data_IF_760992381924
#
_entry.id   IF_760992381924
#
_cell.length_a   1.000
_cell.length_b   1.000
_cell.length_c   1.000
_cell.angle_alpha   90.00
_cell.angle_beta   90.00
_cell.angle_gamma   90.00
#
_symmetry.space_group_name_H-M   'P 1'
#
loop_
_entity.id
_entity.type
_entity.pdbx_description
1 polymer ?
#
# COMPACT_ATOMS: atom_id res chain seq x y z
N UNK A 1 -9.08 17.08 -18.37
CA UNK A 1 -8.55 17.46 -16.92
C UNK A 1 -8.88 16.75 -15.79
N UNK A 2 -9.95 15.99 -15.92
CA UNK A 2 -10.07 14.87 -14.50
C UNK A 2 -8.96 13.63 -14.77
N UNK A 3 -9.05 13.22 -15.61
CA UNK A 3 -8.38 11.77 -16.30
C UNK A 3 -6.36 12.36 -15.58
N UNK A 4 -6.29 13.39 -16.05
CA UNK A 4 -4.60 13.66 -15.58
C UNK A 4 -4.42 13.40 -14.12
N UNK A 5 -5.28 14.26 -13.44
CA UNK A 5 -5.09 14.22 -11.93
C UNK A 5 -5.30 12.18 -11.68
N UNK A 6 -5.98 11.75 -11.82
CA UNK A 6 -5.66 9.83 -11.23
C UNK A 6 -4.39 9.68 -11.90
N UNK A 7 -4.28 10.04 -13.16
CA UNK A 7 -2.92 9.24 -13.73
C UNK A 7 -1.80 9.96 -12.87
N UNK A 8 -1.59 10.94 -12.11
CA UNK A 8 -0.82 11.72 -11.21
C UNK A 8 -0.96 11.09 -9.93
N UNK A 9 -1.86 10.52 -9.40
CA UNK A 9 -2.17 9.90 -8.13
C UNK A 9 -1.72 8.52 -8.17
N UNK A 10 -2.62 7.17 -9.64
CA UNK A 10 -2.63 6.50 -9.54
C UNK A 10 -0.77 5.60 -10.39
N UNK A 11 -0.13 7.03 -10.78
CA UNK A 11 1.63 6.68 -11.02
C UNK A 11 2.45 6.74 -10.21
N UNK A 12 2.03 7.03 -8.85
CA UNK A 12 2.57 7.15 -7.86
C UNK A 12 2.62 6.07 -6.69
N UNK A 13 1.43 5.67 -7.08
CA UNK A 13 0.89 4.74 -6.22
C UNK A 13 1.45 3.08 -6.59
N UNK A 14 2.44 2.28 -6.37
CA UNK A 14 2.83 1.09 -7.07
C UNK A 14 2.07 -0.28 -6.25
N UNK A 15 1.11 -0.98 -6.89
CA UNK A 15 0.69 -2.16 -7.04
C UNK A 15 1.63 -3.28 -6.41
N UNK A 16 1.88 -3.65 -4.87
CA UNK A 16 2.80 -4.52 -4.51
C UNK A 16 2.16 -5.56 -4.35
N UNK A 17 0.57 -5.99 -4.43
CA UNK A 17 0.05 -7.42 -3.91
C UNK A 17 0.41 -7.32 -2.58
N UNK A 18 0.64 -8.62 -2.24
CA UNK A 18 1.34 -9.63 -0.89
C UNK A 18 2.38 -8.80 -0.49
N UNK A 19 3.63 -8.19 -0.94
CA UNK A 19 4.65 -7.69 -0.71
C UNK A 19 4.06 -5.90 0.09
N UNK A 20 3.13 -5.84 0.31
CA UNK A 20 2.45 -4.51 1.34
C UNK A 20 3.34 -4.75 2.52
N UNK A 21 2.95 -5.57 3.20
CA UNK A 21 3.92 -5.54 4.32
C UNK A 21 5.12 -5.52 4.55
N UNK A 22 5.26 -6.29 3.97
CA UNK A 22 7.48 -6.19 3.21
C UNK A 22 7.98 -4.64 3.62
N UNK A 23 7.61 -4.11 2.34
CA UNK A 23 7.89 -2.56 2.32
C UNK A 23 6.95 -1.84 2.67
N UNK A 24 5.80 -2.17 3.07
CA UNK A 24 5.38 -1.20 4.38
C UNK A 24 6.39 -0.79 5.50
N UNK A 25 7.03 -2.06 5.85
CA UNK A 25 7.72 -1.95 7.11
C UNK A 25 9.07 -1.88 6.79
N UNK A 26 9.99 -2.09 5.50
CA UNK A 26 10.92 -1.46 4.74
C UNK A 26 10.96 0.36 4.77
N UNK A 27 9.89 0.59 4.20
CA UNK A 27 10.02 2.15 4.24
C UNK A 27 9.49 3.12 5.49
N UNK A 28 9.18 2.23 6.63
CA UNK A 28 8.92 2.84 7.80
C UNK A 28 10.58 2.64 8.60
N UNK A 29 10.84 1.66 8.48
CA UNK A 29 12.64 1.29 8.75
C UNK A 29 13.48 2.50 7.98
N UNK A 30 13.33 2.72 6.82
CA UNK A 30 14.08 3.78 5.97
C UNK A 30 14.88 3.05 4.94
N UNK A 31 15.03 1.83 4.98
CA UNK A 31 15.38 0.65 3.93
C UNK A 31 15.36 1.51 2.63
N UNK A 32 14.37 1.59 1.89
CA UNK A 32 13.68 1.92 0.84
C UNK A 32 13.16 3.27 1.53
N UNK A 33 13.33 3.73 0.01
CA UNK A 33 12.37 5.15 -0.54
C UNK A 33 11.18 4.99 -0.64
N UNK A 34 10.28 6.17 0.55
CA UNK A 34 9.16 6.53 1.32
C UNK A 34 8.60 6.83 -0.45
N UNK A 35 7.86 5.54 -0.66
CA UNK A 35 6.72 6.22 -1.97
C UNK A 35 5.04 5.31 -1.93
N UNK A 36 4.61 6.15 -2.39
CA UNK A 36 2.66 5.39 -1.91
C UNK A 36 2.79 3.88 -2.86
N UNK A 37 2.80 3.13 -1.98
CA UNK A 37 2.26 1.84 -2.46
C UNK A 37 0.72 1.35 -1.49
N UNK A 38 -0.02 0.48 -2.37
CA UNK A 38 -0.92 -0.03 -2.17
C UNK A 38 -0.88 -1.92 -2.35
N UNK A 39 -1.60 -2.68 -1.73
CA UNK A 39 -1.75 -4.39 -1.71
C UNK A 39 -2.50 -4.67 -0.94
N UNK A 40 -2.40 -6.20 -1.02
CA UNK A 40 -2.76 -7.19 0.07
C UNK A 40 -1.88 -7.49 0.97
N UNK A 41 -2.87 -7.66 2.46
CA UNK A 41 -2.22 -7.99 3.55
C UNK A 41 -2.90 -8.81 4.04
N UNK A 42 -2.62 -10.01 4.92
CA UNK A 42 -3.32 -10.94 5.74
C UNK A 42 -3.68 -9.94 6.70
N UNK A 43 -4.77 -10.21 7.79
CA UNK A 43 -5.24 -9.95 8.80
C UNK A 43 -3.61 -10.16 9.87
N UNK A 44 -2.91 -10.99 9.70
CA UNK A 44 -2.17 -10.93 10.75
C UNK A 44 -0.93 -10.04 10.48
N UNK A 45 -0.52 -9.92 9.11
CA UNK A 45 0.55 -8.54 8.52
C UNK A 45 -0.33 -7.32 9.20
N UNK A 46 -1.07 -6.47 8.56
CA UNK A 46 -1.84 -5.55 9.19
C UNK A 46 -2.05 -5.52 10.59
N UNK A 47 -2.06 -6.33 11.31
CA UNK A 47 -1.47 -6.28 12.53
C UNK A 47 -0.42 -6.29 13.34
N UNK A 48 0.64 -7.04 12.68
CA UNK A 48 1.69 -6.80 12.40
C UNK A 48 2.77 -5.02 12.16
N UNK A 49 2.06 -4.65 11.33
CA UNK A 49 2.32 -3.13 11.00
C UNK A 49 1.90 -2.23 11.77
N UNK A 50 0.72 -2.71 12.51
CA UNK A 50 0.46 -1.72 13.43
C UNK A 50 1.01 -1.89 15.04
N UNK A 51 1.23 -2.77 15.05
CA UNK A 51 2.39 -3.63 15.89
C UNK A 51 3.79 -2.56 16.23
N UNK A 52 4.47 -2.57 14.24
CA UNK A 52 5.63 -1.61 13.91
C UNK A 52 5.49 -0.32 13.93
N UNK A 53 4.18 0.24 14.22
CA UNK A 53 3.62 1.88 14.28
C UNK A 53 4.06 2.01 12.79
N UNK A 54 3.78 1.16 11.96
CA UNK A 54 3.22 1.59 10.47
C UNK A 54 2.34 1.92 10.29
N UNK A 55 1.73 3.59 9.40
CA UNK A 55 0.57 4.32 9.07
C UNK A 55 0.29 3.51 7.46
N UNK A 56 -0.45 1.98 8.28
CA UNK A 56 -1.42 1.78 7.37
C UNK A 56 -3.06 2.02 7.27
N UNK A 57 -3.29 2.18 6.53
CA UNK A 57 -4.85 2.47 5.91
C UNK A 57 -5.42 1.68 5.30
N UNK A 58 -6.86 0.87 5.99
CA UNK A 58 -7.36 -0.31 5.14
C UNK A 58 -8.23 0.65 4.19
N UNK A 59 -7.37 0.59 2.76
CA UNK A 59 -8.55 0.34 1.55
C UNK A 59 -10.00 0.07 1.56
N UNK A 60 -11.02 0.91 0.92
CA UNK A 60 -12.09 -0.14 0.84
C UNK A 60 -12.28 -1.04 0.01
N UNK A 61 -12.69 -1.79 0.16
CA UNK A 61 -12.09 -3.11 -0.87
C UNK A 61 -13.10 -3.19 -1.67
N UNK A 62 -13.18 -2.59 -3.14
CA UNK A 62 -13.63 -2.32 -4.63
C UNK A 62 -13.52 -3.65 -5.23
N UNK A 63 -15.13 -4.19 -5.27
CA UNK A 63 -15.09 -5.61 -6.05
C UNK A 63 -14.73 -5.55 -7.17
N UNK A 64 -13.65 -5.28 -7.96
CA UNK A 64 -13.14 -5.60 -9.22
C UNK A 64 -11.55 -5.87 -9.66
N UNK A 65 -11.31 -6.66 -8.66
CA UNK A 65 -10.04 -7.44 -8.78
C UNK A 65 -9.95 -9.04 -8.98
N UNK A 66 -11.35 -9.28 -9.68
CA UNK A 66 -11.84 -10.69 -9.95
C UNK A 66 -11.94 -10.69 -11.17
N UNK A 67 -10.86 -10.56 -12.24
CA UNK A 67 -11.41 -11.52 -13.61
C UNK A 67 -10.40 -11.60 -14.54
#
# INVERSE_FOLDING_TARGET
MVRELRDHVTSKADYVGEDFADLARKMHGGEIAHRSIYGEASADEVKALRDDEVEVFPLPVLPEDRN
#
